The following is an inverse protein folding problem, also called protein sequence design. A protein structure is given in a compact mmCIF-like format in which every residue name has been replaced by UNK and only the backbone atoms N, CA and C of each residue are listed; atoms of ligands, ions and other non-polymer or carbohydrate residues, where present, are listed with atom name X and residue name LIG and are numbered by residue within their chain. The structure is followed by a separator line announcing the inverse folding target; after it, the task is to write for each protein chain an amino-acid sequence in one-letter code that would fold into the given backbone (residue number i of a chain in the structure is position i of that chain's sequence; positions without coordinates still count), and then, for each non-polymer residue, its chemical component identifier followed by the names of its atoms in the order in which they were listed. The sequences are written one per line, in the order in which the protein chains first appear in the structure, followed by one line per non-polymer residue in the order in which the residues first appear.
data_IF_639051224038
#
_entry.id   IF_639051224038
#
_cell.length_a   1.000
_cell.length_b   1.000
_cell.length_c   1.000
_cell.angle_alpha   90.00
_cell.angle_beta   90.00
_cell.angle_gamma   90.00
#
_symmetry.space_group_name_H-M   'P 1'
#
loop_
_entity.id
_entity.type
_entity.pdbx_description
1 polymer ?
#
# COMPACT_ATOMS: atom_id res chain seq x y z
N UNK A 1 28.67 4.52 -3.77
CA UNK A 1 27.70 4.33 -2.86
C UNK A 1 26.09 5.25 -2.93
N UNK A 2 25.24 5.15 -2.39
CA UNK A 2 23.96 5.35 -3.42
C UNK A 2 24.12 7.12 -2.83
N UNK A 3 25.31 7.77 -2.20
CA UNK A 3 25.54 9.38 -2.10
C UNK A 3 26.93 9.32 -2.87
N UNK A 4 27.61 8.73 -3.61
CA UNK A 4 28.56 9.32 -4.22
C UNK A 4 28.06 10.58 -4.96
N UNK A 5 29.39 10.97 -5.48
CA UNK A 5 29.36 12.09 -6.57
C UNK A 5 29.34 11.33 -8.15
N UNK A 6 29.66 10.88 -8.01
CA UNK A 6 30.05 9.60 -9.48
C UNK A 6 28.73 8.95 -9.54
N UNK A 7 27.80 9.45 -10.70
CA UNK A 7 26.55 8.86 -10.95
C UNK A 7 26.56 7.33 -11.38
N UNK A 8 27.72 6.55 -11.93
CA UNK A 8 27.81 5.09 -11.96
C UNK A 8 27.97 4.55 -10.71
N UNK A 9 28.36 5.05 -9.63
CA UNK A 9 28.18 4.36 -8.18
C UNK A 9 27.05 4.35 -7.35
N UNK A 10 26.47 5.45 -8.23
CA UNK A 10 24.60 5.78 -7.48
C UNK A 10 23.86 4.94 -8.29
N UNK A 11 24.18 4.21 -9.92
CA UNK A 11 23.44 3.59 -10.57
C UNK A 11 23.66 2.07 -9.85
N UNK A 12 24.95 1.81 -9.61
CA UNK A 12 25.04 0.84 -9.20
C UNK A 12 24.79 0.19 -7.61
N UNK A 13 24.65 1.25 -6.78
CA UNK A 13 24.13 1.60 -5.77
C UNK A 13 22.57 0.95 -5.73
N UNK A 14 21.78 1.42 -6.97
CA UNK A 14 20.29 1.60 -6.91
C UNK A 14 19.80 -0.01 -7.40
N UNK A 15 20.72 -0.85 -8.46
CA UNK A 15 20.93 -2.03 -8.54
C UNK A 15 20.77 -2.81 -8.06
N UNK A 16 21.60 -3.21 -6.59
CA UNK A 16 22.46 -3.91 -5.69
C UNK A 16 21.29 -3.69 -4.68
N UNK A 17 20.44 -2.10 -4.79
CA UNK A 17 19.12 -1.68 -3.53
C UNK A 17 17.76 -2.70 -3.82
N UNK A 18 17.67 -3.02 -5.14
CA UNK A 18 16.60 -4.26 -6.01
C UNK A 18 15.97 -4.93 -4.49
N UNK A 19 15.14 -5.09 -4.31
CA UNK A 19 14.14 -5.87 -3.30
C UNK A 19 14.51 -7.59 -3.71
N UNK A 20 14.44 -7.74 -5.30
CA UNK A 20 15.42 -9.13 -5.35
C UNK A 20 16.80 -9.74 -5.40
N UNK A 21 17.72 -8.40 -4.62
CA UNK A 21 18.65 -8.77 -3.70
C UNK A 21 19.09 -8.45 -2.24
N UNK A 22 18.13 -7.69 -1.85
CA UNK A 22 17.90 -7.44 -0.64
C UNK A 22 17.52 -8.29 0.32
N UNK A 23 16.25 -8.64 -0.13
CA UNK A 23 15.05 -9.73 0.09
C UNK A 23 14.90 -9.79 1.77
N UNK A 24 14.62 -8.26 2.54
CA UNK A 24 14.51 -7.96 3.19
C UNK A 24 14.17 -6.61 3.40
N UNK A 25 13.25 -6.26 4.42
CA UNK A 25 12.54 -4.57 4.53
C UNK A 25 13.78 -3.89 5.46
N UNK A 26 14.39 -2.91 4.42
CA UNK A 26 15.21 -2.11 5.35
C UNK A 26 14.63 -0.43 4.97
N UNK A 27 14.22 0.30 5.92
CA UNK A 27 14.13 1.77 5.47
C UNK A 27 14.79 2.55 4.81
N UNK A 28 15.97 2.51 5.21
CA UNK A 28 17.12 2.62 4.55
C UNK A 28 17.05 2.81 3.01
N UNK A 29 16.89 1.42 2.86
CA UNK A 29 16.68 1.61 1.45
C UNK A 29 15.55 2.17 0.53
N UNK A 30 14.67 2.32 1.16
CA UNK A 30 13.67 3.09 0.42
C UNK A 30 13.70 4.80 0.70
N UNK A 31 14.75 5.28 1.58
CA UNK A 31 15.27 6.32 1.61
C UNK A 31 15.87 6.57 0.54
N UNK A 32 16.87 5.66 0.37
CA UNK A 32 17.31 5.81 -0.55
C UNK A 32 17.34 5.61 -2.25
N UNK A 33 16.43 5.22 -2.24
CA UNK A 33 15.05 5.07 -3.54
C UNK A 33 14.79 6.64 -3.73
N UNK A 34 14.16 6.69 -2.35
CA UNK A 34 12.98 8.43 -2.57
C UNK A 34 14.43 9.42 -3.23
N UNK A 35 15.48 9.17 -2.82
CA UNK A 35 16.44 10.05 -3.58
C UNK A 35 16.82 9.93 -4.60
N UNK A 36 17.15 8.52 -4.86
CA UNK A 36 17.46 8.20 -6.29
C UNK A 36 16.29 8.46 -7.75
N UNK A 37 15.15 8.51 -6.94
CA UNK A 37 13.98 8.71 -8.33
C UNK A 37 14.44 10.34 -8.34
N UNK A 38 14.53 11.07 -7.47
CA UNK A 38 14.91 12.26 -7.67
C UNK A 38 16.74 13.06 -8.02
N UNK A 39 17.25 12.04 -8.80
CA UNK A 39 18.64 12.59 -9.20
C UNK A 39 18.63 12.91 -9.70
N UNK A 40 19.58 14.37 -9.80
CA UNK A 40 20.23 14.70 -11.44
C UNK A 40 20.24 13.96 -12.52
N UNK A 41 20.99 12.77 -12.35
CA UNK A 41 21.50 12.36 -13.44
C UNK A 41 20.03 11.04 -13.91
N UNK A 42 19.60 10.99 -15.16
CA UNK A 42 18.47 10.33 -15.92
C UNK A 42 18.96 8.93 -15.88
N UNK A 43 19.88 8.09 -15.59
CA UNK A 43 20.55 6.89 -15.65
C UNK A 43 19.98 5.95 -14.02
N UNK A 44 20.42 6.96 -13.05
CA UNK A 44 20.09 6.89 -12.02
C UNK A 44 18.27 6.81 -11.27
N UNK A 45 17.87 7.93 -12.00
CA UNK A 45 16.21 7.91 -11.80
C UNK A 45 15.91 6.58 -12.73
N UNK A 46 15.82 6.01 -13.40
CA UNK A 46 15.69 5.04 -14.23
C UNK A 46 16.08 3.78 -13.50
N UNK A 47 16.80 3.55 -13.14
CA UNK A 47 17.55 2.54 -12.30
C UNK A 47 16.67 2.08 -10.50
N UNK A 48 16.18 3.73 -10.01
CA UNK A 48 15.04 3.72 -8.98
C UNK A 48 14.54 3.35 -9.56
N UNK A 49 13.67 3.77 -10.57
CA UNK A 49 12.12 3.48 -11.18
C UNK A 49 12.08 1.95 -11.47
N UNK A 50 12.77 1.15 -11.48
CA UNK A 50 12.55 -0.35 -11.88
C UNK A 50 12.64 -0.89 -10.54
N UNK A 51 13.32 -0.51 -9.24
CA UNK A 51 13.26 -0.78 -8.01
C UNK A 51 11.83 -1.01 -7.49
N UNK A 52 11.39 0.70 -8.01
CA UNK A 52 9.89 1.00 -7.61
C UNK A 52 8.76 0.08 -8.23
N UNK A 53 8.97 -0.63 -9.56
CA UNK A 53 8.34 -1.50 -9.88
C UNK A 53 8.25 -2.88 -9.68
N UNK A 54 9.57 -3.82 -9.22
CA UNK A 54 9.42 -4.77 -8.88
C UNK A 54 9.26 -5.41 -7.24
N UNK A 55 8.93 -4.37 -6.84
CA UNK A 55 8.22 -4.60 -5.38
C UNK A 55 7.96 -3.03 -4.14
N UNK A 56 7.83 -1.83 -5.26
CA UNK A 56 7.71 -1.15 -4.48
C UNK A 56 6.72 -0.60 -3.30
N UNK A 57 6.53 0.20 -2.41
CA UNK A 57 5.74 0.88 -1.47
C UNK A 57 4.67 1.93 -2.30
N UNK A 58 3.71 1.36 -2.77
CA UNK A 58 3.11 2.99 -3.79
C UNK A 58 2.53 4.08 -3.00
N UNK A 59 1.74 3.09 -1.72
CA UNK A 59 1.00 3.87 -0.88
C UNK A 59 1.70 4.58 0.43
N UNK A 60 3.14 4.73 0.13
CA UNK A 60 3.76 5.13 1.34
C UNK A 60 3.82 7.03 1.26
N UNK A 61 3.10 7.24 2.45
CA UNK A 61 3.21 8.66 2.20
C UNK A 61 4.65 9.51 2.17
N UNK A 62 5.36 9.18 1.80
CA UNK A 62 6.23 9.94 1.64
C UNK A 62 6.84 9.83 0.14
N UNK A 63 6.43 9.07 -0.81
CA UNK A 63 6.63 8.76 -2.21
C UNK A 63 5.72 9.74 -3.01
N UNK A 64 4.03 9.98 -2.19
CA UNK A 64 3.24 10.53 -2.98
C UNK A 64 3.76 11.85 -3.20
N UNK A 65 3.83 12.74 -2.79
CA UNK A 65 4.77 14.14 -3.02
C UNK A 65 6.00 14.55 -3.96
N UNK A 66 6.49 12.87 -4.16
CA UNK A 66 8.05 12.77 -4.99
C UNK A 66 6.89 12.70 -6.54
N UNK A 67 6.35 11.60 -6.68
CA UNK A 67 5.58 11.35 -7.38
C UNK A 67 5.00 12.69 -8.32
N UNK A 68 4.18 13.40 -7.45
CA UNK A 68 3.60 14.83 -8.08
C UNK A 68 4.67 15.76 -8.06
N UNK A 69 5.89 15.92 -7.93
CA UNK A 69 6.92 16.79 -8.26
C UNK A 69 7.18 15.90 -9.47
N UNK A 70 7.67 14.61 -9.92
CA UNK A 70 7.87 13.46 -10.99
C UNK A 70 7.17 14.49 -12.37
N UNK A 71 6.00 13.99 -11.99
CA UNK A 71 4.69 14.13 -12.78
C UNK A 71 4.83 15.86 -13.53
N UNK A 72 5.18 16.78 -12.43
CA UNK A 72 5.44 18.21 -13.16
C UNK A 72 6.49 18.49 -13.34
N UNK A 73 7.65 18.31 -13.19
CA UNK A 73 8.78 18.69 -13.45
C UNK A 73 9.79 17.36 -13.97
N UNK A 74 9.55 16.10 -14.49
CA UNK A 74 10.52 15.54 -15.02
C UNK A 74 10.34 15.40 -16.52
N UNK A 75 11.71 15.62 -16.98
CA UNK A 75 12.11 16.26 -18.35
C UNK A 75 12.00 14.78 -19.02
N UNK A 76 12.03 13.69 -18.64
CA UNK A 76 12.02 12.63 -19.48
C UNK A 76 10.10 12.19 -19.56
N UNK A 77 9.55 12.25 -20.57
CA UNK A 77 8.71 11.81 -20.60
C UNK A 77 7.77 11.03 -20.21
N UNK A 78 8.78 9.55 -20.33
CA UNK A 78 8.19 8.18 -20.06
C UNK A 78 8.31 8.20 -18.39
N UNK A 79 9.16 8.51 -17.61
CA UNK A 79 9.24 8.65 -16.33
C UNK A 79 8.04 9.36 -15.79
N UNK A 80 7.63 10.28 -16.51
CA UNK A 80 6.52 11.31 -16.36
C UNK A 80 5.44 10.76 -16.28
N UNK A 81 5.52 9.84 -17.32
CA UNK A 81 3.84 9.40 -17.23
C UNK A 81 4.07 7.98 -16.39
N UNK A 82 5.24 7.70 -16.34
CA UNK A 82 4.77 6.66 -15.25
C UNK A 82 4.14 7.00 -13.69
N UNK A 83 5.11 8.26 -13.32
CA UNK A 83 4.33 8.93 -12.29
C UNK A 83 3.04 8.87 -12.50
N UNK A 84 2.44 9.79 -13.29
CA UNK A 84 1.19 9.53 -13.56
C UNK A 84 -0.11 8.62 -13.49
N UNK A 85 0.72 7.28 -13.87
CA UNK A 85 -0.38 6.23 -13.94
C UNK A 85 -0.30 5.82 -12.68
N UNK A 86 1.00 5.63 -12.19
CA UNK A 86 1.23 5.20 -10.75
C UNK A 86 0.55 6.37 -9.68
N UNK A 87 0.16 7.81 -10.02
CA UNK A 87 -0.46 8.07 -9.06
C UNK A 87 -2.08 7.82 -9.30
N UNK A 88 -2.78 7.50 -10.40
CA UNK A 88 -3.81 7.26 -10.78
C UNK A 88 -3.96 5.54 -10.16
N UNK A 89 -3.38 4.72 -10.36
CA UNK A 89 -3.60 3.37 -9.72
C UNK A 89 -3.66 3.18 -8.35
N UNK A 90 -2.87 4.04 -7.57
CA UNK A 90 -3.10 4.89 -6.32
C UNK A 90 -4.29 4.83 -5.96
N UNK A 91 -4.71 5.97 -6.18
CA UNK A 91 -6.42 7.14 -6.41
C UNK A 91 -7.16 5.51 -6.60
N UNK A 92 -7.05 4.91 -7.49
CA UNK A 92 -8.14 3.60 -8.29
C UNK A 92 -8.24 2.58 -6.98
N UNK A 93 -6.71 2.58 -6.33
CA UNK A 93 -7.41 1.64 -5.14
C UNK A 93 -7.74 2.41 -3.99
N UNK A 94 -7.69 3.33 -3.61
CA UNK A 94 -8.04 3.80 -2.68
C UNK A 94 -9.46 4.12 -2.36
N UNK A 95 -10.55 4.46 -3.60
CA UNK A 95 -11.21 4.49 -4.11
C UNK A 95 -12.18 3.25 -3.99
N UNK A 96 -11.66 2.32 -4.81
CA UNK A 96 -12.03 0.55 -4.58
C UNK A 96 -12.25 0.37 -3.04
N UNK A 97 -11.13 0.99 -2.64
CA UNK A 97 -11.21 0.63 -1.07
C UNK A 97 -12.42 0.97 -0.52
N UNK A 98 -12.61 2.62 -0.76
CA UNK A 98 -13.79 3.10 0.08
C UNK A 98 -14.67 2.61 -0.48
N UNK A 99 -15.15 2.13 -1.54
CA UNK A 99 -16.52 1.57 -2.37
C UNK A 99 -16.51 0.31 -1.46
N UNK A 100 -15.76 -0.43 -1.25
CA UNK A 100 -15.50 -1.87 -0.81
C UNK A 100 -15.64 -1.91 0.61
N UNK A 101 -15.39 -0.72 1.37
CA UNK A 101 -15.62 -0.66 2.80
C UNK A 101 -17.31 0.49 3.13
N UNK A 102 -17.54 1.18 1.83
CA UNK A 102 -18.83 1.25 1.78
C UNK A 102 -19.70 0.31 1.79
N UNK A 103 -19.59 -0.63 0.81
CA UNK A 103 -20.19 -2.13 0.34
C UNK A 103 -19.68 -3.00 1.68
N UNK A 104 -19.08 -2.83 2.38
CA UNK A 104 -18.49 -3.38 3.73
C UNK A 104 -19.94 -3.62 4.72
N UNK A 105 -20.61 -1.94 4.56
CA UNK A 105 -22.20 -2.52 4.96
C UNK A 105 -22.60 -3.73 4.64
N UNK A 106 -22.12 -5.06 4.79
CA UNK A 106 -23.09 -6.27 4.30
C UNK A 106 -23.73 -6.11 5.90
N UNK A 107 -24.44 -5.31 5.81
CA UNK A 107 -25.13 -5.57 7.21
C UNK A 107 -26.53 -6.44 7.07
N UNK A 108 -26.90 -6.94 7.22
CA UNK A 108 -27.93 -8.09 7.55
C UNK A 108 -28.46 -7.82 9.49
N UNK A 109 -29.61 -8.62 9.48
CA UNK A 109 -30.56 -8.79 10.70
C UNK A 109 -30.19 -9.71 11.16
N UNK A 110 -29.14 -9.96 12.26
CA UNK A 110 -28.75 -11.09 13.08
C UNK A 110 -28.58 -11.17 14.80
N UNK A 111 -28.17 -11.83 15.19
CA UNK A 111 -27.59 -11.80 16.36
C UNK A 111 -25.91 -11.85 16.53
N UNK A 112 -25.64 -10.78 17.42
CA UNK A 112 -24.20 -10.25 17.72
C UNK A 112 -23.88 -11.12 18.94
N UNK A 113 -22.55 -12.01 17.99
CA UNK A 113 -22.02 -13.03 19.08
C UNK A 113 -21.13 -12.35 20.35
N UNK A 114 -20.76 -11.20 20.21
CA UNK A 114 -20.46 -10.18 21.51
C UNK A 114 -20.97 -9.86 22.61
N UNK A 115 -22.29 -9.19 22.53
CA UNK A 115 -23.15 -8.58 23.34
C UNK A 115 -24.50 -9.59 23.26
N UNK A 116 -24.71 -10.52 22.38
CA UNK A 116 -26.16 -11.41 22.24
C UNK A 116 -27.17 -11.28 22.01
N UNK A 117 -27.38 -9.44 21.75
CA UNK A 117 -28.48 -9.12 20.97
C UNK A 117 -28.65 -9.36 19.74
N UNK A 118 -30.16 -9.59 19.76
CA UNK A 118 -31.11 -10.24 18.53
C UNK A 118 -31.54 -9.49 17.60
N UNK A 119 -31.96 -9.92 16.53
CA UNK A 119 -32.37 -8.81 15.76
C UNK A 119 -32.11 -7.60 15.50
N UNK A 120 -30.72 -7.46 15.65
CA UNK A 120 -29.32 -6.21 15.47
C UNK A 120 -29.06 -6.14 14.00
N UNK A 121 -28.81 -4.68 13.55
CA UNK A 121 -27.70 -4.71 12.45
C UNK A 121 -26.28 -5.49 12.76
N UNK A 122 -25.88 -6.39 12.06
CA UNK A 122 -25.02 -6.91 12.11
C UNK A 122 -23.79 -7.41 11.00
N UNK A 123 -22.36 -7.37 10.93
CA UNK A 123 -21.70 -7.73 9.74
C UNK A 123 -20.77 -8.76 10.10
N UNK A 124 -19.84 -9.53 9.79
CA UNK A 124 -18.68 -10.17 9.94
C UNK A 124 -17.89 -9.85 10.68
N UNK A 125 -17.23 -10.07 11.43
CA UNK A 125 -15.92 -10.10 11.79
C UNK A 125 -14.88 -11.13 11.43
N UNK A 126 -14.17 -10.64 10.50
CA UNK A 126 -13.44 -11.82 9.44
C UNK A 126 -12.24 -12.62 10.38
N UNK A 127 -11.98 -11.43 11.75
CA UNK A 127 -10.72 -11.78 12.62
C UNK A 127 -11.12 -12.59 13.46
N UNK A 128 -12.49 -13.55 13.69
CA UNK A 128 -12.79 -13.98 15.01
C UNK A 128 -13.69 -15.17 14.26
N UNK A 129 -13.21 -16.69 14.38
CA UNK A 129 -13.62 -17.87 14.06
C UNK A 129 -14.49 -18.60 15.13
N UNK A 130 -15.94 -19.07 15.29
CA UNK A 130 -16.72 -19.63 16.34
C UNK A 130 -17.12 -20.84 15.97
N UNK A 131 -17.40 -21.90 16.58
CA UNK A 131 -18.48 -23.11 16.10
C UNK A 131 -19.93 -22.71 15.95
N UNK A 132 -20.13 -23.07 14.81
CA UNK A 132 -21.21 -23.12 14.16
C UNK A 132 -22.07 -24.32 14.49
N UNK A 133 -23.37 -23.93 14.26
CA UNK A 133 -24.30 -25.21 14.22
C UNK A 133 -24.23 -26.57 12.95
N UNK A 134 -23.90 -27.74 13.61
CA UNK A 134 -23.33 -28.89 12.86
C UNK A 134 -21.80 -29.21 12.63
N UNK A 135 -20.81 -28.24 13.26
CA UNK A 135 -19.49 -28.72 13.92
C UNK A 135 -18.75 -27.80 12.72
N UNK A 136 -19.82 -26.82 11.82
CA UNK A 136 -18.68 -25.83 10.92
C UNK A 136 -18.48 -24.73 11.66
N UNK A 137 -17.11 -24.23 10.93
CA UNK A 137 -16.14 -23.21 11.42
C UNK A 137 -17.19 -21.64 10.90
N UNK A 138 -17.31 -21.00 11.83
CA UNK A 138 -18.37 -19.68 11.26
C UNK A 138 -17.36 -18.38 11.21
N UNK A 139 -17.92 -17.22 10.71
CA UNK A 139 -17.02 -15.99 11.43
C UNK A 139 -18.15 -15.65 12.32
N UNK A 140 -17.65 -14.76 13.41
CA UNK A 140 -18.49 -14.04 14.39
C UNK A 140 -19.37 -12.69 13.66
N UNK A 141 -20.35 -12.85 14.15
CA UNK A 141 -21.33 -11.93 14.07
C UNK A 141 -20.84 -10.30 14.89
N UNK A 142 -21.00 -9.27 14.36
CA UNK A 142 -20.94 -8.21 15.46
C UNK A 142 -21.88 -7.27 14.82
N UNK A 143 -22.35 -5.99 16.27
CA UNK A 143 -23.19 -5.33 15.82
C UNK A 143 -22.13 -4.11 15.88
N UNK A 144 -22.83 -2.78 15.50
CA UNK A 144 -21.77 -1.84 15.14
C UNK A 144 -21.38 -1.08 16.74
N UNK A 145 -22.24 -1.20 18.00
CA UNK A 145 -21.84 -0.81 18.82
C UNK A 145 -20.65 -1.50 19.65
N UNK A 146 -20.70 -2.88 19.31
CA UNK A 146 -19.42 -3.80 19.73
C UNK A 146 -18.05 -3.39 18.82
N UNK A 147 -18.51 -3.31 17.39
CA UNK A 147 -17.38 -2.57 16.01
C UNK A 147 -17.03 -1.25 16.80
N UNK A 148 -17.66 -0.41 17.90
CA UNK A 148 -17.50 0.48 17.78
C UNK A 148 -16.17 0.76 19.19
N UNK A 149 -15.82 -0.05 20.07
CA UNK A 149 -15.57 -0.42 21.88
C UNK A 149 -14.46 -1.69 21.63
N UNK A 150 -13.56 -1.67 20.61
CA UNK A 150 -12.41 -2.41 20.00
C UNK A 150 -11.21 -0.66 20.50
N UNK A 151 -11.18 -0.62 21.39
CA UNK A 151 -9.80 0.21 21.54
C UNK A 151 -9.07 -0.21 22.57
#
# INVERSE_FOLDING_TARGET
MAYSDDPEDRIAAMDNLCPCHVRRRIDAVWEALYRGLQDPDINVRKAAWHILDDGGRPNDPQLQPILEKIAKKETDSKLRQRAIDLIQSVRQLEDKHQELAAQGADYFRGKCDWCGEANVQVTYDYETELDGTGGQKRFALMCADCAGVSR
#
